data_IF_699032159065
#
_entry.id   IF_699032159065
#
_cell.length_a   1.000
_cell.length_b   1.000
_cell.length_c   1.000
_cell.angle_alpha   90.00
_cell.angle_beta   90.00
_cell.angle_gamma   90.00
#
_symmetry.space_group_name_H-M   'P 1'
#
loop_
_entity.id
_entity.type
_entity.pdbx_description
1 polymer ?
#
# COMPACT_ATOMS: atom_id res chain seq x y z
N UNK A 1 -18.24 -49.95 -27.44
CA UNK A 1 -17.34 -49.93 -26.67
C UNK A 1 -17.11 -48.70 -26.05
N UNK A 2 -17.78 -48.23 -24.81
CA UNK A 2 -17.52 -47.48 -23.82
C UNK A 2 -16.86 -48.03 -22.60
N UNK A 3 -15.40 -46.85 -22.16
CA UNK A 3 -15.11 -47.41 -21.34
C UNK A 3 -15.18 -46.07 -20.00
N UNK A 4 -15.95 -46.22 -18.46
CA UNK A 4 -15.76 -45.62 -17.76
C UNK A 4 -14.85 -45.41 -16.83
N UNK A 5 -14.20 -44.50 -16.75
CA UNK A 5 -13.45 -43.97 -15.48
C UNK A 5 -13.59 -44.76 -13.92
N UNK A 6 -12.67 -45.62 -13.31
CA UNK A 6 -13.06 -46.10 -12.11
C UNK A 6 -12.73 -44.72 -11.29
N UNK A 7 -13.63 -44.67 -10.10
CA UNK A 7 -13.25 -43.75 -9.27
C UNK A 7 -12.75 -44.38 -7.83
N UNK A 8 -10.92 -43.99 -7.42
CA UNK A 8 -10.41 -44.57 -6.12
C UNK A 8 -10.84 -44.15 -5.27
N UNK A 9 -11.08 -44.86 -3.81
CA UNK A 9 -11.82 -44.34 -2.74
C UNK A 9 -10.23 -43.91 -2.26
N UNK A 10 -9.79 -42.82 -1.43
CA UNK A 10 -8.90 -41.90 -0.40
C UNK A 10 -9.42 -42.82 0.82
N UNK A 11 -8.71 -43.65 1.38
CA UNK A 11 -8.81 -44.07 2.56
C UNK A 11 -8.13 -43.43 3.84
N UNK A 12 -9.03 -42.95 4.58
CA UNK A 12 -8.47 -41.73 6.00
C UNK A 12 -8.54 -42.72 6.75
N UNK A 13 -7.83 -43.36 7.51
CA UNK A 13 -7.16 -44.12 8.73
C UNK A 13 -7.04 -43.15 10.12
N UNK A 14 -8.43 -43.92 11.40
CA UNK A 14 -8.75 -43.56 12.22
C UNK A 14 -8.11 -44.35 12.67
N UNK A 15 -7.34 -43.89 14.32
CA UNK A 15 -6.65 -44.62 15.64
C UNK A 15 -6.98 -44.09 16.70
N UNK A 16 -7.54 -44.49 17.64
CA UNK A 16 -8.19 -44.44 19.01
C UNK A 16 -6.71 -44.13 19.78
N UNK A 17 -6.11 -42.85 19.93
CA UNK A 17 -4.60 -42.65 20.72
C UNK A 17 -5.03 -43.15 22.00
N UNK A 18 -3.78 -44.14 22.36
CA UNK A 18 -3.62 -44.07 23.59
C UNK A 18 -2.42 -42.92 24.40
N UNK A 19 -1.91 -42.19 25.34
CA UNK A 19 -1.50 -41.33 26.08
C UNK A 19 -0.20 -41.56 25.78
N UNK A 20 0.28 -41.86 24.23
CA UNK A 20 2.08 -41.55 24.33
C UNK A 20 1.84 -40.76 23.67
N UNK A 21 3.41 -39.36 23.45
CA UNK A 21 3.99 -38.74 22.67
C UNK A 21 4.23 -39.24 21.41
N UNK A 22 3.27 -37.91 20.59
CA UNK A 22 3.49 -37.88 19.00
C UNK A 22 4.57 -36.57 18.95
N UNK A 23 5.14 -36.97 17.23
CA UNK A 23 5.64 -36.11 16.49
C UNK A 23 4.59 -35.67 15.31
N UNK A 24 4.93 -34.12 15.13
CA UNK A 24 4.71 -33.70 13.46
C UNK A 24 5.15 -32.21 13.34
N UNK A 25 5.56 -32.22 12.14
CA UNK A 25 6.84 -31.62 12.04
C UNK A 25 7.76 -30.50 12.88
N UNK A 26 7.36 -29.42 13.56
CA UNK A 26 7.92 -28.86 14.21
C UNK A 26 7.63 -29.07 16.32
N UNK A 27 6.01 -30.24 16.14
CA UNK A 27 5.90 -30.37 17.27
C UNK A 27 6.12 -31.88 17.86
N UNK A 28 6.16 -31.55 19.07
CA UNK A 28 6.10 -33.08 20.09
C UNK A 28 4.75 -32.56 20.96
N UNK A 29 3.68 -33.61 21.06
CA UNK A 29 2.71 -32.84 21.94
C UNK A 29 2.28 -34.81 22.35
N UNK A 30 1.70 -34.31 23.14
CA UNK A 30 1.02 -35.58 23.80
C UNK A 30 -0.74 -35.53 23.67
N UNK A 31 -1.54 -36.50 22.74
CA UNK A 31 -2.93 -36.52 22.85
C UNK A 31 -3.43 -36.27 23.86
N UNK A 32 -4.57 -35.48 23.99
CA UNK A 32 -5.33 -36.11 25.48
C UNK A 32 -5.95 -37.38 25.38
N UNK A 33 -5.77 -38.23 26.40
CA UNK A 33 -6.72 -39.73 26.13
C UNK A 33 -7.78 -39.73 25.94
N UNK A 34 -8.45 -41.17 25.20
CA UNK A 34 -9.26 -41.08 24.36
C UNK A 34 -9.77 -40.13 23.01
N UNK A 35 -8.79 -39.18 23.09
CA UNK A 35 -9.67 -38.27 21.65
C UNK A 35 -9.13 -39.22 20.00
N UNK A 36 -9.51 -38.84 18.98
CA UNK A 36 -9.20 -39.06 17.57
C UNK A 36 -8.09 -38.57 17.69
N UNK A 37 -7.13 -38.89 16.60
CA UNK A 37 -6.34 -38.24 15.96
C UNK A 37 -6.50 -38.83 14.44
N UNK A 38 -6.55 -37.43 13.87
CA UNK A 38 -6.45 -37.40 12.32
C UNK A 38 -5.70 -37.10 11.29
N UNK A 39 -5.23 -37.34 10.23
CA UNK A 39 -3.93 -36.25 9.65
C UNK A 39 -4.59 -36.13 8.01
N UNK A 40 -5.15 -35.08 7.60
CA UNK A 40 -5.50 -34.63 6.17
C UNK A 40 -4.66 -33.51 5.82
N UNK A 41 -4.59 -33.65 4.59
CA UNK A 41 -3.55 -32.65 3.53
C UNK A 41 -2.57 -32.20 4.18
N UNK A 42 -2.02 -32.96 5.55
CA UNK A 42 -0.64 -32.41 6.11
C UNK A 42 -1.57 -31.25 7.62
N UNK A 43 -2.33 -31.47 7.64
CA UNK A 43 -3.10 -31.23 8.87
C UNK A 43 -3.05 -31.77 9.99
N UNK A 44 -2.51 -32.19 11.15
CA UNK A 44 -2.82 -33.10 12.10
C UNK A 44 -4.36 -32.43 13.16
N UNK A 45 -5.03 -33.75 12.90
CA UNK A 45 -6.26 -32.96 13.90
C UNK A 45 -6.36 -34.26 14.71
N UNK A 46 -6.74 -33.64 16.00
CA UNK A 46 -6.99 -33.80 17.42
C UNK A 46 -8.09 -33.53 17.74
N UNK A 47 -9.70 -34.48 18.18
CA UNK A 47 -10.58 -34.16 18.55
C UNK A 47 -11.42 -35.14 19.22
N UNK A 48 -12.21 -34.68 19.97
CA UNK A 48 -13.72 -35.13 20.81
C UNK A 48 -15.04 -34.76 20.21
N UNK A 49 -15.53 -35.99 19.93
CA UNK A 49 -17.42 -35.48 19.85
C UNK A 49 -18.12 -36.19 20.72
N UNK A 50 -18.79 -35.56 21.32
CA UNK A 50 -20.33 -36.09 22.27
C UNK A 50 -20.98 -35.43 22.15
N UNK A 51 -22.49 -35.88 22.14
CA UNK A 51 -23.61 -35.26 22.59
C UNK A 51 -23.93 -34.09 21.82
N UNK A 52 -23.31 -33.86 20.77
CA UNK A 52 -23.81 -32.57 20.11
C UNK A 52 -22.41 -31.23 19.88
N UNK A 53 -21.45 -31.47 20.80
CA UNK A 53 -20.12 -30.93 21.76
C UNK A 53 -19.27 -31.47 20.67
N UNK A 54 -18.15 -30.87 20.68
CA UNK A 54 -17.22 -31.02 19.74
C UNK A 54 -16.06 -30.01 20.10
N UNK A 55 -14.94 -30.71 20.39
CA UNK A 55 -13.28 -30.00 20.70
C UNK A 55 -12.45 -30.43 19.58
N UNK A 56 -11.57 -29.62 18.66
CA UNK A 56 -10.79 -30.14 17.70
C UNK A 56 -9.34 -28.83 18.12
N UNK A 57 -8.78 -29.52 17.71
CA UNK A 57 -7.01 -29.10 17.71
C UNK A 57 -6.47 -29.32 16.76
N UNK A 58 -6.46 -28.57 15.38
CA UNK A 58 -5.58 -28.31 14.38
C UNK A 58 -4.15 -28.08 14.07
N UNK A 59 -2.89 -28.94 14.20
CA UNK A 59 -1.95 -28.53 13.91
C UNK A 59 -1.06 -28.07 12.66
N UNK A 60 -1.01 -27.10 12.49
CA UNK A 60 -0.82 -26.54 11.32
C UNK A 60 1.03 -26.80 11.20
N UNK A 61 1.34 -27.01 10.20
CA UNK A 61 3.15 -27.37 9.70
C UNK A 61 3.57 -26.39 10.27
N UNK A 62 5.08 -26.34 10.35
CA UNK A 62 5.44 -25.02 10.31
C UNK A 62 6.20 -24.25 8.32
N UNK A 63 5.49 -23.23 7.99
CA UNK A 63 5.86 -22.57 7.30
C UNK A 63 6.57 -21.69 7.32
N UNK A 64 6.77 -20.50 6.59
CA UNK A 64 7.37 -19.62 6.31
C UNK A 64 6.89 -18.44 7.05
N UNK A 65 7.36 -17.92 7.86
CA UNK A 65 6.72 -16.77 8.80
C UNK A 65 7.79 -15.34 8.54
N UNK A 66 7.40 -14.32 9.15
CA UNK A 66 8.48 -13.37 8.82
C UNK A 66 9.07 -13.32 10.38
N UNK A 67 9.17 -13.60 11.25
CA UNK A 67 10.07 -14.32 12.31
C UNK A 67 9.44 -13.26 13.51
N UNK A 68 8.10 -12.38 13.28
CA UNK A 68 8.00 -11.44 14.42
C UNK A 68 6.19 -12.24 14.50
N UNK A 69 6.24 -12.81 15.55
CA UNK A 69 5.25 -13.75 16.59
C UNK A 69 3.98 -12.90 16.08
N UNK A 70 3.72 -11.52 16.55
CA UNK A 70 2.34 -10.84 16.42
C UNK A 70 1.98 -10.54 14.21
N UNK A 71 2.98 -10.03 13.80
CA UNK A 71 2.38 -10.35 12.83
C UNK A 71 2.28 -11.53 11.94
N UNK A 72 3.22 -12.96 12.52
CA UNK A 72 2.71 -13.98 12.14
C UNK A 72 1.29 -14.61 12.40
N UNK A 73 1.05 -14.27 13.87
CA UNK A 73 -0.26 -14.47 14.18
C UNK A 73 -1.36 -14.15 13.42
N UNK A 74 -1.44 -12.28 13.52
CA UNK A 74 -2.64 -11.92 12.69
C UNK A 74 -2.74 -12.67 10.53
N UNK A 75 -1.52 -13.01 10.62
CA UNK A 75 -1.46 -13.35 8.99
C UNK A 75 -1.67 -15.54 9.27
N UNK A 76 -1.62 -15.38 10.33
CA UNK A 76 -2.31 -17.18 11.07
C UNK A 76 -4.02 -16.93 11.04
N UNK A 77 -4.06 -15.82 11.81
CA UNK A 77 -5.87 -15.48 12.21
C UNK A 77 -6.63 -15.27 10.98
N UNK A 78 -6.10 -14.42 10.11
CA UNK A 78 -6.74 -13.87 9.30
C UNK A 78 -7.07 -15.23 8.31
N UNK A 79 -6.00 -16.11 7.92
CA UNK A 79 -6.37 -17.55 6.93
C UNK A 79 -7.01 -18.72 7.36
N UNK A 80 -6.68 -19.14 8.92
CA UNK A 80 -7.21 -19.77 9.44
C UNK A 80 -8.81 -19.74 10.28
N UNK A 81 -8.55 -18.37 10.83
CA UNK A 81 -10.06 -18.15 11.24
C UNK A 81 -10.86 -16.90 10.46
N UNK A 82 -10.64 -16.26 10.30
CA UNK A 82 -11.27 -14.99 9.71
C UNK A 82 -11.76 -15.50 8.02
N UNK A 83 -11.05 -15.82 7.50
CA UNK A 83 -11.23 -16.03 5.69
C UNK A 83 -12.39 -17.03 6.49
N UNK A 84 -12.09 -18.83 6.74
CA UNK A 84 -13.13 -19.59 7.49
C UNK A 84 -14.37 -19.63 8.04
N UNK A 85 -14.57 -18.74 8.91
CA UNK A 85 -15.34 -18.56 9.86
C UNK A 85 -15.86 -17.36 10.41
N UNK A 86 -15.60 -16.38 9.75
CA UNK A 86 -15.78 -14.76 10.12
C UNK A 86 -16.42 -14.37 11.20
N UNK A 87 -15.15 -14.30 12.49
CA UNK A 87 -16.13 -14.56 13.92
C UNK A 87 -16.37 -13.10 14.13
N UNK A 88 -16.92 -13.16 15.24
CA UNK A 88 -18.42 -11.92 15.58
C UNK A 88 -18.04 -10.67 16.13
N UNK A 89 -16.38 -10.95 16.67
CA UNK A 89 -15.60 -9.71 16.95
C UNK A 89 -14.14 -10.26 16.80
N UNK A 90 -13.49 -8.63 17.03
CA UNK A 90 -11.82 -8.98 17.24
C UNK A 90 -11.44 -10.24 17.91
N UNK A 91 -10.40 -10.50 17.63
CA UNK A 91 -9.72 -11.22 19.02
C UNK A 91 -9.81 -10.68 20.00
N UNK A 92 -9.52 -11.37 21.33
CA UNK A 92 -9.13 -11.32 22.43
C UNK A 92 -7.42 -12.23 22.58
N UNK A 93 -6.50 -10.89 22.50
CA UNK A 93 -5.20 -11.30 22.20
C UNK A 93 -4.06 -11.20 23.28
N UNK A 94 -3.25 -12.45 23.64
CA UNK A 94 -2.60 -12.96 25.12
C UNK A 94 -0.93 -12.78 23.81
N UNK A 95 0.42 -12.30 24.56
CA UNK A 95 1.34 -12.60 24.64
C UNK A 95 1.59 -13.84 25.38
N UNK A 96 2.22 -15.25 25.00
CA UNK A 96 2.70 -16.30 25.67
C UNK A 96 4.35 -15.72 25.98
N UNK A 97 4.83 -17.17 27.01
CA UNK A 97 6.32 -17.25 27.21
C UNK A 97 6.78 -17.96 25.59
N UNK A 98 7.40 -17.39 26.11
CA UNK A 98 9.05 -18.22 24.73
C UNK A 98 9.12 -19.25 24.76
N UNK A 99 8.91 -20.39 23.94
CA UNK A 99 9.27 -21.89 24.14
C UNK A 99 10.10 -22.45 23.53
N UNK A 100 11.57 -22.80 23.70
CA UNK A 100 12.69 -23.12 22.44
C UNK A 100 13.05 -22.90 21.78
N UNK A 101 13.19 -21.24 21.52
CA UNK A 101 13.14 -20.01 20.78
C UNK A 101 12.40 -19.74 20.07
N UNK A 102 11.30 -19.95 19.82
CA UNK A 102 10.10 -19.89 19.31
C UNK A 102 9.14 -18.62 20.57
N UNK A 103 8.72 -17.42 19.79
CA UNK A 103 7.96 -16.12 20.36
C UNK A 103 6.37 -16.84 20.30
N UNK A 104 5.54 -16.95 21.50
CA UNK A 104 4.26 -17.07 21.36
C UNK A 104 2.89 -16.11 21.19
N UNK A 105 2.19 -16.11 20.69
CA UNK A 105 1.02 -14.96 20.55
C UNK A 105 -0.27 -16.15 20.71
N UNK A 106 -1.32 -15.66 21.29
CA UNK A 106 -2.42 -16.21 21.17
C UNK A 106 -3.23 -15.11 20.98
N UNK A 107 -4.54 -15.64 20.26
CA UNK A 107 -5.89 -15.40 20.96
C UNK A 107 -6.94 -15.76 20.09
N UNK A 108 -8.39 -15.36 20.54
CA UNK A 108 -9.43 -16.32 20.65
C UNK A 108 -10.57 -15.25 20.03
N UNK A 109 -11.47 -15.73 19.42
CA UNK A 109 -12.92 -15.15 18.80
C UNK A 109 -14.09 -16.04 18.85
N UNK A 110 -15.16 -15.62 19.44
CA UNK A 110 -16.37 -16.27 18.94
C UNK A 110 -17.21 -15.91 17.52
N UNK A 111 -17.63 -17.46 16.66
CA UNK A 111 -18.51 -17.48 15.99
C UNK A 111 -19.27 -18.02 15.56
N UNK A 112 -20.34 -18.18 14.84
CA UNK A 112 -21.77 -18.36 14.05
C UNK A 112 -21.55 -19.83 13.47
N UNK A 113 -21.84 -21.15 14.51
CA UNK A 113 -21.31 -22.28 13.24
C UNK A 113 -22.69 -23.51 13.80
N UNK A 114 -23.42 -23.99 12.91
CA UNK A 114 -24.59 -24.05 12.37
C UNK A 114 -25.84 -24.21 14.09
N UNK A 115 -26.03 -22.91 13.54
CA UNK A 115 -27.39 -22.30 14.85
C UNK A 115 -26.68 -22.15 16.06
N UNK A 116 -25.61 -22.10 16.36
CA UNK A 116 -25.30 -22.11 17.78
C UNK A 116 -24.13 -21.23 17.95
N UNK A 117 -23.29 -20.69 19.29
CA UNK A 117 -22.19 -20.08 19.27
C UNK A 117 -20.75 -21.08 18.91
N UNK A 118 -19.72 -20.83 18.37
CA UNK A 118 -18.21 -21.76 18.77
C UNK A 118 -17.03 -20.61 19.22
N UNK A 119 -16.23 -21.22 19.99
CA UNK A 119 -15.22 -20.61 20.12
C UNK A 119 -14.05 -20.85 19.00
N UNK A 120 -13.20 -19.98 18.57
CA UNK A 120 -11.95 -19.85 17.89
C UNK A 120 -11.14 -19.84 18.69
N UNK A 121 -9.72 -20.39 19.38
CA UNK A 121 -8.40 -20.18 19.98
C UNK A 121 -7.21 -20.65 18.90
N UNK A 122 -6.44 -19.60 18.33
CA UNK A 122 -5.56 -19.44 17.84
C UNK A 122 -3.97 -19.44 18.26
N UNK A 123 -2.87 -20.09 18.64
CA UNK A 123 -1.94 -20.29 19.13
C UNK A 123 -0.78 -19.93 18.00
N UNK A 124 -0.53 -19.06 17.84
CA UNK A 124 0.98 -19.12 16.60
C UNK A 124 2.21 -18.80 17.72
N UNK A 125 3.55 -19.32 16.90
CA UNK A 125 4.66 -19.49 17.37
C UNK A 125 5.53 -19.37 16.23
N UNK A 126 6.81 -18.47 16.16
CA UNK A 126 7.16 -17.64 15.45
C UNK A 126 8.94 -17.75 15.92
N UNK A 127 9.75 -17.86 14.99
CA UNK A 127 11.12 -18.31 15.20
C UNK A 127 11.77 -18.31 13.93
N UNK A 128 12.81 -17.55 14.39
CA UNK A 128 13.81 -18.17 12.33
C UNK A 128 13.12 -18.00 11.23
N UNK A 129 12.60 -17.14 11.18
CA UNK A 129 11.62 -16.94 10.08
C UNK A 129 10.57 -18.03 9.51
N UNK A 130 10.32 -18.69 10.37
CA UNK A 130 9.07 -20.04 10.21
C UNK A 130 8.12 -19.59 10.89
N UNK A 131 7.02 -19.91 10.99
CA UNK A 131 5.45 -19.68 11.32
C UNK A 131 4.71 -20.94 11.81
N UNK A 132 4.58 -21.61 12.74
CA UNK A 132 3.52 -23.05 12.94
C UNK A 132 2.51 -22.32 13.65
N UNK A 133 1.63 -23.05 13.59
CA UNK A 133 -0.09 -22.29 13.87
C UNK A 133 -0.81 -23.98 14.52
N UNK A 134 -1.28 -23.49 16.34
CA UNK A 134 -2.15 -25.03 16.64
C UNK A 134 -3.58 -23.81 16.27
N UNK A 135 -4.55 -24.22 16.36
CA UNK A 135 -6.05 -23.58 15.89
C UNK A 135 -7.04 -24.80 17.17
N UNK A 136 -7.63 -24.34 18.15
CA UNK A 136 -8.84 -24.54 18.77
C UNK A 136 -10.36 -24.34 18.09
N UNK A 137 -11.10 -25.07 17.71
CA UNK A 137 -12.49 -24.53 17.42
C UNK A 137 -12.84 -25.71 18.86
N UNK A 138 -14.44 -25.23 18.86
CA UNK A 138 -15.34 -25.81 20.24
C UNK A 138 -16.10 -25.23 20.48
N UNK A 139 -17.16 -26.02 20.79
CA UNK A 139 -18.46 -25.48 21.53
C UNK A 139 -18.96 -25.89 23.11
N UNK A 140 -17.45 -26.50 23.48
CA UNK A 140 -17.84 -27.08 24.59
C UNK A 140 -16.77 -26.36 26.05
N UNK A 141 -18.00 -26.28 26.88
CA UNK A 141 -16.91 -25.51 28.07
C UNK A 141 -15.77 -25.74 28.40
N UNK A 142 -15.72 -27.24 28.47
CA UNK A 142 -14.25 -27.24 28.98
C UNK A 142 -13.40 -27.57 27.90
N UNK A 143 -13.42 -27.28 26.49
CA UNK A 143 -12.41 -27.15 25.19
C UNK A 143 -11.34 -26.20 25.48
N UNK A 144 -11.44 -24.91 25.97
CA UNK A 144 -10.62 -24.27 26.42
C UNK A 144 -9.21 -24.60 27.21
N UNK A 145 -10.25 -25.04 28.46
CA UNK A 145 -8.99 -26.00 29.77
C UNK A 145 -8.35 -27.22 29.33
N UNK A 146 -8.57 -27.72 27.97
CA UNK A 146 -8.12 -28.72 27.38
C UNK A 146 -7.34 -28.57 26.45
N UNK A 147 -7.33 -27.02 25.80
CA UNK A 147 -6.02 -27.01 24.81
C UNK A 147 -5.26 -25.99 25.59
N UNK A 148 -5.60 -25.06 26.64
CA UNK A 148 -4.39 -25.00 27.78
C UNK A 148 -3.85 -26.03 28.07
N UNK A 149 -4.10 -27.37 28.56
CA UNK A 149 -3.34 -28.07 28.98
C UNK A 149 -2.70 -29.06 28.22
N UNK A 150 -3.24 -29.21 26.47
CA UNK A 150 -2.62 -29.71 25.66
C UNK A 150 -1.67 -28.71 24.82
N UNK A 151 -1.29 -27.48 25.03
CA UNK A 151 -0.37 -26.51 24.51
C UNK A 151 0.77 -26.40 25.88
N UNK A 152 0.03 -27.38 27.15
CA UNK A 152 1.17 -27.55 28.12
C UNK A 152 2.18 -28.69 27.86
N UNK A 153 1.54 -29.92 27.35
CA UNK A 153 2.29 -30.40 26.43
C UNK A 153 3.11 -29.93 25.69
N UNK A 154 3.14 -29.28 24.49
CA UNK A 154 3.81 -29.54 23.36
C UNK A 154 5.13 -28.78 23.51
N UNK A 155 5.69 -29.14 22.84
CA UNK A 155 7.20 -28.89 22.48
C UNK A 155 7.63 -28.60 21.12
N UNK A 156 8.09 -27.26 20.76
CA UNK A 156 8.56 -27.21 19.90
C UNK A 156 9.96 -27.20 19.10
N UNK A 157 10.15 -28.04 18.39
CA UNK A 157 11.95 -28.00 17.95
C UNK A 157 12.61 -26.97 17.83
N UNK A 158 13.65 -26.81 18.58
CA UNK A 158 14.35 -25.42 18.55
C UNK A 158 14.46 -25.15 16.73
N UNK A 159 14.40 -23.69 16.35
CA UNK A 159 14.63 -23.79 14.82
C UNK A 159 16.46 -24.17 14.73
N UNK A 160 16.71 -25.07 13.86
CA UNK A 160 17.77 -25.37 13.24
C UNK A 160 17.94 -24.42 12.38
N UNK A 161 19.21 -23.31 12.49
CA UNK A 161 19.60 -22.18 12.14
C UNK A 161 19.86 -23.01 10.92
N UNK A 162 19.74 -22.79 9.65
CA UNK A 162 19.56 -22.84 7.94
C UNK A 162 21.28 -22.59 8.24
N UNK A 163 22.48 -22.93 8.54
CA UNK A 163 23.77 -23.02 8.06
C UNK A 163 23.76 -23.73 6.67
N UNK A 164 23.14 -22.68 5.77
CA UNK A 164 23.87 -22.12 4.43
C UNK A 164 25.05 -22.00 4.99
N UNK A 165 25.80 -22.17 4.62
CA UNK A 165 27.64 -22.28 4.12
C UNK A 165 27.35 -21.06 3.89
N UNK A 166 28.23 -19.85 4.37
CA UNK A 166 28.22 -18.91 3.71
C UNK A 166 28.69 -19.09 2.78
N UNK A 167 27.96 -18.30 1.44
CA UNK A 167 29.14 -17.90 0.26
C UNK A 167 29.86 -17.01 1.21
N UNK A 168 31.37 -16.89 1.05
CA UNK A 168 32.29 -16.10 0.89
C UNK A 168 31.43 -14.80 0.80
N UNK A 169 31.56 -13.50 1.60
CA UNK A 169 31.13 -12.38 1.24
C UNK A 169 31.65 -12.31 -0.59
N UNK A 170 30.81 -11.90 -0.97
CA UNK A 170 30.97 -11.41 -2.31
C UNK A 170 31.42 -10.28 -2.20
N UNK A 171 32.92 -10.06 -2.62
CA UNK A 171 33.53 -8.89 -2.22
C UNK A 171 32.99 -7.57 -2.47
N UNK A 172 32.25 -6.30 -1.43
CA UNK A 172 31.65 -5.74 -1.43
C UNK A 172 31.39 -5.12 -3.30
N UNK A 173 30.52 -5.87 -4.08
CA UNK A 173 30.04 -5.55 -5.65
C UNK A 173 30.39 -4.03 -5.22
N UNK A 174 31.27 -3.75 -6.17
CA UNK A 174 31.05 -2.47 -6.62
C UNK A 174 29.52 -2.06 -6.87
N UNK A 175 29.36 -0.79 -6.21
CA UNK A 175 27.80 0.40 -6.36
C UNK A 175 27.58 -0.45 -7.47
N UNK A 176 26.10 -0.40 -7.80
CA UNK A 176 26.64 -1.18 -9.61
C UNK A 176 26.54 0.22 -10.79
N UNK A 177 27.69 0.22 -11.33
CA UNK A 177 28.44 0.96 -12.15
C UNK A 177 26.87 1.48 -12.98
N UNK A 178 26.74 2.67 -12.75
CA UNK A 178 25.27 3.50 -13.65
C UNK A 178 25.53 2.93 -14.81
N UNK A 179 25.24 2.07 -15.47
CA UNK A 179 25.39 1.17 -16.21
C UNK A 179 24.01 0.50 -17.28
N UNK A 180 23.39 1.45 -17.77
CA UNK A 180 21.48 1.27 -18.04
C UNK A 180 20.49 0.64 -17.46
N UNK A 181 20.62 1.35 -15.91
CA UNK A 181 19.09 1.36 -16.10
C UNK A 181 18.47 2.37 -17.23
N UNK A 182 17.11 1.80 -17.75
CA UNK A 182 16.60 2.96 -18.49
C UNK A 182 16.46 4.22 -18.15
N UNK A 183 17.60 5.20 -18.33
CA UNK A 183 17.41 6.13 -17.79
C UNK A 183 17.10 7.70 -18.99
N UNK A 184 16.69 7.18 -20.04
CA UNK A 184 16.43 7.45 -21.35
C UNK A 184 15.02 7.83 -21.24
N UNK A 185 15.06 9.54 -20.62
CA UNK A 185 13.36 10.35 -21.01
C UNK A 185 12.96 9.60 -22.07
N UNK A 186 11.13 9.35 -21.68
CA UNK A 186 10.51 9.66 -23.01
C UNK A 186 10.69 10.77 -23.66
N UNK A 187 10.86 10.20 -25.10
CA UNK A 187 11.19 11.55 -25.96
C UNK A 187 9.95 12.38 -25.77
N UNK A 188 9.87 13.50 -25.71
CA UNK A 188 8.86 14.89 -25.72
C UNK A 188 9.70 15.77 -26.41
N UNK A 189 8.52 16.60 -26.73
CA UNK A 189 8.38 17.80 -27.40
C UNK A 189 8.73 18.85 -26.54
N UNK A 190 8.77 18.79 -25.29
CA UNK A 190 9.31 19.62 -24.09
C UNK A 190 11.24 19.89 -23.64
N UNK A 191 11.29 20.48 -23.61
CA UNK A 191 12.78 20.69 -23.03
C UNK A 191 13.70 20.08 -22.04
N UNK A 192 12.47 20.15 -21.67
CA UNK A 192 13.66 19.43 -20.54
C UNK A 192 12.36 18.14 -19.12
N UNK A 193 12.74 16.72 -19.78
CA UNK A 193 12.70 15.71 -19.67
C UNK A 193 13.31 14.91 -18.50
N UNK A 194 14.03 15.63 -17.58
CA UNK A 194 15.03 15.35 -16.58
C UNK A 194 15.12 16.82 -15.60
N UNK A 195 14.80 16.14 -14.16
CA UNK A 195 15.27 17.67 -13.17
C UNK A 195 16.52 16.84 -12.49
N UNK A 196 17.36 17.88 -11.87
CA UNK A 196 18.03 17.48 -10.78
C UNK A 196 17.68 18.31 -10.02
N UNK A 197 17.51 17.78 -8.38
CA UNK A 197 17.17 18.52 -7.65
C UNK A 197 18.07 18.57 -6.48
N UNK A 198 17.93 20.27 -5.61
CA UNK A 198 19.36 20.73 -4.98
C UNK A 198 19.64 19.80 -3.69
N UNK A 199 18.87 18.49 -3.28
CA UNK A 199 18.85 17.66 -2.27
C UNK A 199 19.12 16.17 -3.25
N UNK A 200 19.34 16.15 -4.41
CA UNK A 200 20.52 15.28 -4.81
C UNK A 200 19.41 14.42 -5.54
N UNK A 201 18.53 14.67 -5.38
CA UNK A 201 17.42 13.35 -6.74
C UNK A 201 17.70 13.73 -7.61
N UNK A 202 17.27 12.71 -8.73
CA UNK A 202 17.23 12.96 -10.26
C UNK A 202 15.73 12.31 -10.56
N UNK A 203 14.80 13.15 -11.36
CA UNK A 203 13.68 12.69 -11.48
C UNK A 203 13.47 12.83 -13.18
N UNK A 204 13.53 11.52 -14.19
CA UNK A 204 13.21 11.68 -15.11
C UNK A 204 11.82 11.06 -15.77
N UNK A 205 11.62 11.60 -16.33
CA UNK A 205 9.85 11.23 -17.23
C UNK A 205 10.04 9.81 -18.06
N UNK A 206 9.20 8.98 -17.32
CA UNK A 206 9.34 7.93 -18.25
C UNK A 206 7.53 8.27 -18.90
N UNK A 207 7.08 6.79 -19.74
CA UNK A 207 5.95 7.00 -20.30
C UNK A 207 4.53 6.73 -19.08
N UNK A 208 4.72 5.81 -18.39
CA UNK A 208 4.00 5.27 -16.99
C UNK A 208 3.74 5.93 -15.80
N UNK A 209 5.09 6.37 -15.59
CA UNK A 209 5.77 7.44 -14.67
C UNK A 209 6.38 7.84 -14.07
N UNK A 210 6.91 9.02 -13.36
CA UNK A 210 8.29 9.56 -13.37
C UNK A 210 9.14 8.64 -12.51
N UNK A 211 10.44 8.18 -13.08
CA UNK A 211 11.68 7.73 -12.12
C UNK A 211 12.15 8.47 -11.96
N UNK A 212 12.48 8.63 -10.35
CA UNK A 212 12.94 9.57 -9.68
C UNK A 212 14.38 8.71 -8.94
N UNK A 213 15.93 9.29 -8.30
CA UNK A 213 16.77 8.28 -8.02
C UNK A 213 17.67 9.23 -7.05
N UNK A 214 17.82 8.84 -5.67
CA UNK A 214 19.06 9.43 -4.70
C UNK A 214 19.07 8.15 -4.15
N UNK A 215 20.94 8.11 -4.93
CA UNK A 215 21.87 6.97 -4.10
C UNK A 215 21.05 5.72 -4.52
N UNK A 216 20.94 4.91 -3.24
CA UNK A 216 20.60 3.32 -4.20
C UNK A 216 19.06 3.47 -3.77
N UNK A 217 18.43 4.55 -3.44
CA UNK A 217 16.46 4.53 -3.25
C UNK A 217 16.23 4.66 -4.74
N UNK A 218 15.14 4.39 -5.23
CA UNK A 218 14.28 4.91 -6.34
C UNK A 218 12.70 4.83 -5.89
N UNK A 219 12.50 5.91 -6.81
CA UNK A 219 11.01 6.19 -6.59
C UNK A 219 10.22 6.03 -7.93
N UNK A 220 8.98 5.56 -8.28
CA UNK A 220 8.29 5.61 -9.23
C UNK A 220 7.10 6.39 -8.91
N UNK A 221 6.61 7.50 -9.16
CA UNK A 221 5.77 8.21 -9.28
C UNK A 221 4.36 7.99 -10.61
N UNK A 222 3.57 7.16 -10.39
CA UNK A 222 2.46 6.04 -11.30
C UNK A 222 1.83 7.20 -11.34
N UNK A 223 1.34 7.71 -12.92
CA UNK A 223 0.60 8.93 -13.60
C UNK A 223 -0.83 8.46 -13.32
N UNK A 224 -1.78 9.28 -12.94
CA UNK A 224 -3.33 8.62 -12.36
C UNK A 224 -3.64 7.69 -13.49
N UNK A 225 -3.68 6.63 -13.28
CA UNK A 225 -4.30 5.77 -13.90
C UNK A 225 -4.75 4.16 -12.94
N UNK A 226 -6.17 3.90 -12.75
CA UNK A 226 -6.94 3.08 -12.28
C UNK A 226 -8.15 3.32 -12.19
N UNK A 227 -9.37 2.16 -11.38
CA UNK A 227 -10.65 2.28 -11.57
C UNK A 227 -11.19 3.30 -10.86
N UNK A 228 -12.39 3.69 -11.14
CA UNK A 228 -13.78 4.23 -10.47
C UNK A 228 -13.43 4.05 -8.83
N UNK A 229 -13.47 4.84 -7.71
CA UNK A 229 -13.67 4.57 -6.57
C UNK A 229 -14.51 3.38 -5.75
N UNK A 230 -13.21 2.58 -5.34
CA UNK A 230 -13.56 1.04 -4.70
C UNK A 230 -13.73 1.81 -3.24
N UNK A 231 -14.87 1.06 -2.58
CA UNK A 231 -15.41 1.86 -1.08
C UNK A 231 -14.29 0.35 -0.30
N UNK A 232 -13.96 -0.89 -0.73
CA UNK A 232 -12.89 -1.74 -0.69
C UNK A 232 -11.46 -1.09 -0.37
N UNK A 233 -10.99 -0.84 0.84
CA UNK A 233 -9.59 -0.24 0.36
C UNK A 233 -8.92 -1.54 0.80
N UNK A 234 -8.68 -2.21 1.03
CA UNK A 234 -7.74 -3.49 0.69
C UNK A 234 -7.81 -4.24 -0.62
N UNK A 235 -9.14 -4.35 -1.34
CA UNK A 235 -9.34 -4.23 -2.68
C UNK A 235 -8.78 -3.33 -3.76
N UNK A 236 -8.79 -2.13 -2.66
CA UNK A 236 -8.14 -0.64 -3.99
C UNK A 236 -6.75 -1.23 -3.85
N UNK A 237 -6.16 -1.12 -2.66
CA UNK A 237 -4.51 -1.23 -1.98
C UNK A 237 -3.86 -2.94 -3.65
N UNK A 238 -4.93 -3.92 -3.17
CA UNK A 238 -4.52 -4.76 -3.69
C UNK A 238 -4.51 -4.39 -5.59
N UNK A 239 -5.33 -4.17 -5.67
CA UNK A 239 -5.83 -3.76 -7.25
C UNK A 239 -4.13 -2.60 -7.77
N UNK A 240 -4.33 -1.72 -7.09
CA UNK A 240 -3.21 -0.92 -7.02
C UNK A 240 -1.62 -1.61 -7.69
N UNK A 241 -1.56 -2.53 -6.43
CA UNK A 241 -0.08 -3.16 -6.24
C UNK A 241 -0.25 -4.34 -7.51
N UNK A 242 -1.04 -4.70 -7.86
CA UNK A 242 -1.17 -5.77 -8.81
C UNK A 242 -0.58 -5.29 -10.65
N UNK A 243 -1.75 -3.79 -10.46
CA UNK A 243 -1.21 -3.54 -11.57
C UNK A 243 0.06 -2.46 -11.48
N UNK A 244 0.27 -1.41 -10.70
CA UNK A 244 1.50 -0.80 -10.72
C UNK A 244 2.62 -1.63 -10.72
N UNK A 245 2.75 -2.38 -9.37
CA UNK A 245 3.98 -3.28 -9.16
C UNK A 245 4.43 -4.44 -8.84
N UNK A 246 3.48 -5.67 -8.64
CA UNK A 246 3.82 -6.53 -8.62
C UNK A 246 4.46 -7.19 -10.22
N UNK A 247 4.26 -6.73 -11.49
CA UNK A 247 4.86 -6.78 -12.43
C UNK A 247 6.00 -6.78 -12.77
N UNK A 248 6.96 -5.90 -12.30
CA UNK A 248 7.96 -5.72 -12.00
C UNK A 248 8.99 -6.89 -10.88
N UNK A 249 8.35 -7.66 -10.31
CA UNK A 249 9.09 -8.15 -9.32
C UNK A 249 8.57 -9.91 -8.99
N UNK A 250 9.44 -10.26 -8.52
CA UNK A 250 9.34 -11.70 -7.89
C UNK A 250 9.86 -12.56 -6.81
N UNK A 251 9.70 -13.52 -5.91
CA UNK A 251 9.99 -14.08 -4.62
C UNK A 251 9.47 -13.08 -3.34
N UNK A 252 8.21 -12.83 -4.01
CA UNK A 252 7.91 -11.01 -2.51
C UNK A 252 7.69 -12.17 -1.50
N UNK A 253 7.85 -11.66 -0.45
CA UNK A 253 8.24 -11.96 1.03
C UNK A 253 8.01 -10.46 2.06
N UNK A 254 7.63 -11.13 3.32
CA UNK A 254 7.10 -10.23 4.19
C UNK A 254 5.91 -9.09 3.65
N UNK A 255 5.04 -9.52 2.50
CA UNK A 255 4.08 -8.64 2.39
C UNK A 255 2.85 -8.42 3.12
N UNK A 256 2.79 -7.01 3.39
CA UNK A 256 1.85 -6.39 4.39
C UNK A 256 0.98 -5.03 3.60
N UNK A 257 -0.25 -4.84 3.65
CA UNK A 257 -1.27 -3.97 3.44
C UNK A 257 -1.68 -3.32 5.11
N UNK A 258 -1.40 -2.30 4.64
CA UNK A 258 -1.81 -1.26 5.80
C UNK A 258 -2.43 0.15 5.45
N UNK A 259 -3.28 0.67 6.43
CA UNK A 259 -3.84 1.62 6.46
C UNK A 259 -4.92 2.64 7.28
N UNK A 260 -4.74 3.77 7.44
CA UNK A 260 -5.46 3.92 8.51
C UNK A 260 -6.97 4.96 8.47
N UNK A 261 -7.90 3.88 9.20
CA UNK A 261 -9.30 5.00 9.25
C UNK A 261 -9.36 6.25 9.76
N UNK A 262 -8.63 5.95 10.63
CA UNK A 262 -8.73 7.46 11.96
C UNK A 262 -8.52 8.92 11.19
N UNK A 263 -7.75 8.39 10.09
CA UNK A 263 -7.11 9.87 9.22
C UNK A 263 -8.36 10.25 7.79
N UNK A 264 -8.49 11.44 8.29
CA UNK A 264 -9.55 12.03 7.09
C UNK A 264 -8.87 11.67 5.53
N UNK A 265 -7.72 12.02 5.15
CA UNK A 265 -7.12 11.55 4.04
C UNK A 265 -6.59 10.10 4.10
N UNK A 266 -7.54 9.29 4.38
CA UNK A 266 -6.88 7.72 4.38
C UNK A 266 -5.67 7.49 3.70
N UNK A 267 -4.66 7.32 4.57
CA UNK A 267 -3.29 6.92 3.79
C UNK A 267 -3.25 5.41 3.11
N UNK A 268 -2.72 4.67 2.59
CA UNK A 268 -2.16 3.46 2.30
C UNK A 268 -0.93 3.33 2.17
N UNK A 269 -0.57 1.80 2.33
CA UNK A 269 0.98 1.17 2.46
C UNK A 269 0.46 -0.08 2.24
N UNK A 270 1.06 -0.49 1.04
CA UNK A 270 1.74 -1.94 1.02
C UNK A 270 3.24 -2.08 1.22
N UNK A 271 3.91 -2.88 1.17
CA UNK A 271 5.32 -3.15 1.44
C UNK A 271 5.67 -4.78 1.56
N UNK A 272 6.67 -4.91 0.94
CA UNK A 272 7.53 -6.14 1.39
C UNK A 272 9.02 -6.22 0.52
N UNK A 273 9.46 -7.29 0.68
CA UNK A 273 10.83 -7.75 0.28
C UNK A 273 10.75 -8.38 -0.75
N UNK A 274 11.13 -8.10 -2.09
CA UNK A 274 10.69 -8.67 -3.73
C UNK A 274 12.04 -8.69 -3.89
N UNK A 275 12.69 -9.66 -5.53
CA UNK A 275 13.44 -9.34 -5.62
C UNK A 275 13.20 -8.63 -7.73
N UNK A 276 13.92 -7.41 -7.76
CA UNK A 276 13.43 -6.79 -8.93
C UNK A 276 13.39 -7.73 -10.26
N UNK A 277 13.05 -7.51 -11.15
CA UNK A 277 13.21 -8.01 -12.21
C UNK A 277 14.03 -7.36 -13.57
N UNK A 278 14.29 -5.73 -13.27
CA UNK A 278 14.82 -5.21 -13.63
C UNK A 278 16.48 -5.23 -13.80
N UNK A 279 16.89 -5.62 -12.05
CA UNK A 279 18.10 -5.32 -12.04
C UNK A 279 18.37 -6.99 -11.39
N UNK A 280 17.65 -7.67 -10.99
CA UNK A 280 17.84 -8.96 -10.36
C UNK A 280 18.20 -8.90 -8.63
N UNK A 281 18.37 -7.79 -8.33
CA UNK A 281 18.67 -7.50 -7.10
C UNK A 281 17.41 -7.76 -6.14
N UNK A 282 17.79 -8.65 -4.92
CA UNK A 282 16.52 -8.63 -3.87
C UNK A 282 16.42 -6.48 -3.54
N UNK A 283 15.64 -6.65 -2.91
CA UNK A 283 14.95 -4.83 -2.72
C UNK A 283 14.05 -5.19 -1.41
N UNK A 284 14.06 -3.79 -1.23
CA UNK A 284 12.46 -3.38 0.00
C UNK A 284 11.74 -2.63 -0.85
N UNK A 285 10.62 -2.86 -1.74
CA UNK A 285 9.36 -2.16 -2.41
C UNK A 285 8.39 -1.81 -1.35
N UNK A 286 7.82 -0.61 -1.28
CA UNK A 286 6.89 -0.35 -0.79
C UNK A 286 5.72 0.63 -1.60
N UNK A 287 4.16 0.46 -1.87
CA UNK A 287 3.57 1.23 -2.14
C UNK A 287 2.43 2.37 -1.49
N UNK A 288 2.57 4.04 -1.68
CA UNK A 288 2.05 4.18 -0.52
C UNK A 288 0.95 5.70 -1.57
N UNK A 289 -0.17 5.81 -1.24
CA UNK A 289 -1.21 6.85 -1.32
C UNK A 289 -1.42 7.75 -0.19
N UNK A 290 -1.66 8.99 -0.40
CA UNK A 290 -2.27 9.59 0.10
C UNK A 290 -2.74 10.63 -0.41
N UNK A 291 -4.22 11.20 -0.06
CA UNK A 291 -4.29 12.49 -0.19
C UNK A 291 -4.13 12.81 -2.33
N UNK A 292 -3.68 13.78 -2.15
CA UNK A 292 -3.21 13.90 -3.58
C UNK A 292 -2.07 13.33 -3.97
N UNK A 293 -1.04 12.92 -3.15
CA UNK A 293 0.36 11.85 -3.73
C UNK A 293 0.38 11.17 -4.96
N UNK A 294 -0.90 10.58 -5.46
CA UNK A 294 -0.49 9.52 -6.45
C UNK A 294 -0.22 8.36 -5.85
N UNK A 295 -0.49 7.42 -6.55
CA UNK A 295 0.49 6.13 -6.49
C UNK A 295 1.93 6.32 -6.31
N UNK A 296 2.84 6.28 -5.20
CA UNK A 296 4.28 6.41 -5.10
C UNK A 296 4.36 5.17 -4.68
N UNK A 297 5.51 4.20 -5.74
CA UNK A 297 6.40 3.07 -5.34
C UNK A 297 7.62 3.54 -4.83
N UNK A 298 8.28 3.26 -4.02
CA UNK A 298 9.47 3.70 -3.48
C UNK A 298 10.36 2.01 -3.39
N UNK A 299 11.49 2.07 -3.41
CA UNK A 299 12.28 0.77 -3.95
C UNK A 299 13.90 1.29 -2.73
N UNK A 300 13.74 0.45 -2.11
CA UNK A 300 15.15 0.77 -1.49
C UNK A 300 15.76 -0.65 -1.47
N UNK A 301 17.74 -0.79 -0.49
CA UNK A 301 17.99 -1.96 -0.60
C UNK A 301 17.47 -3.08 0.05
N UNK A 302 16.94 -2.52 1.18
CA UNK A 302 16.24 -3.29 2.39
C UNK A 302 15.44 -2.63 3.37
N UNK A 303 14.75 -3.08 4.41
CA UNK A 303 13.76 -2.28 5.23
C UNK A 303 14.28 -1.40 5.67
N UNK A 304 15.55 -1.69 6.23
CA UNK A 304 16.14 -1.01 6.95
C UNK A 304 16.51 0.98 6.78
N UNK A 305 16.70 0.46 5.44
CA UNK A 305 17.01 1.34 4.35
C UNK A 305 16.09 2.17 4.51
N UNK A 306 14.81 1.36 3.91
CA UNK A 306 13.11 2.15 4.25
C UNK A 306 13.05 3.16 5.69
N UNK A 307 13.14 2.38 6.33
CA UNK A 307 12.73 2.61 7.72
C UNK A 307 13.74 4.21 8.19
N UNK A 308 15.38 3.91 8.22
CA UNK A 308 15.69 5.26 8.44
C UNK A 308 15.61 6.12 7.34
N UNK A 309 15.26 5.95 6.10
CA UNK A 309 15.14 7.24 4.95
C UNK A 309 13.78 8.12 5.28
N UNK A 310 13.02 6.79 5.59
CA UNK A 310 11.69 7.71 5.85
C UNK A 310 10.55 7.09 7.19
N UNK A 311 11.37 7.00 7.74
CA UNK A 311 11.14 7.20 9.37
C UNK A 311 9.69 6.61 9.68
N UNK A 312 9.35 5.91 8.77
CA UNK A 312 7.81 5.19 9.09
C UNK A 312 8.09 3.49 8.94
N UNK A 313 7.98 3.03 10.64
CA UNK A 313 7.32 1.28 10.47
C UNK A 313 6.06 1.20 10.07
N UNK A 314 5.91 0.52 8.43
CA UNK A 314 4.94 -0.26 8.28
C UNK A 314 3.75 -0.89 9.62
N UNK A 315 4.69 -1.64 10.26
CA UNK A 315 3.65 -2.18 11.24
C UNK A 315 2.86 -1.02 12.40
N UNK A 316 3.54 -0.19 12.17
CA UNK A 316 2.54 1.44 13.42
C UNK A 316 1.85 2.29 12.69
N UNK A 317 1.02 2.06 11.38
CA UNK A 317 0.54 2.02 10.21
C UNK A 317 -0.78 2.74 10.84
N UNK A 318 -1.48 2.34 12.00
CA UNK A 318 -2.28 2.48 12.29
C UNK A 318 -2.45 3.41 13.56
N UNK A 319 -3.13 5.01 13.08
CA UNK A 319 -3.32 6.18 14.17
C UNK A 319 -2.18 6.60 14.18
N UNK A 320 -1.00 6.77 12.78
CA UNK A 320 0.08 7.04 12.42
C UNK A 320 0.05 8.97 12.21
N UNK A 321 0.66 9.43 12.88
CA UNK A 321 1.05 10.47 12.82
C UNK A 321 1.27 11.30 11.61
N UNK A 322 0.40 11.98 11.19
CA UNK A 322 0.95 12.98 9.87
C UNK A 322 2.30 13.56 9.48
N UNK A 323 2.87 13.63 10.52
CA UNK A 323 4.40 13.77 10.03
C UNK A 323 5.15 12.90 10.41
N UNK A 324 5.08 11.87 9.72
CA UNK A 324 5.59 10.28 9.89
C UNK A 324 5.06 9.88 8.34
N UNK A 325 4.45 10.39 8.02
CA UNK A 325 3.51 10.25 6.54
C UNK A 325 4.24 11.74 5.45
N UNK A 326 4.15 12.40 5.83
CA UNK A 326 5.26 13.34 5.24
C UNK A 326 5.71 13.46 4.52
N UNK A 327 6.85 13.02 4.75
CA UNK A 327 8.33 12.36 3.80
C UNK A 327 7.95 11.68 2.23
N UNK A 328 6.97 11.08 2.83
CA UNK A 328 6.00 9.90 1.67
C UNK A 328 5.12 10.79 0.43
N UNK A 329 4.34 11.89 1.26
CA UNK A 329 3.75 12.54 0.49
C UNK A 329 4.72 13.06 -0.13
N UNK A 330 5.67 13.87 0.68
CA UNK A 330 6.49 14.90 -0.44
C UNK A 330 7.12 14.18 -1.73
N UNK A 331 7.64 12.80 -1.43
CA UNK A 331 8.00 12.41 -2.97
C UNK A 331 7.22 13.08 -4.12
N UNK A 332 5.84 13.21 -4.15
CA UNK A 332 4.69 13.24 -5.22
C UNK A 332 5.84 15.43 -5.75
N UNK A 333 6.55 15.90 -4.94
CA UNK A 333 7.37 16.92 -5.75
C UNK A 333 8.29 16.48 -6.45
N UNK A 334 8.90 15.19 -6.61
CA UNK A 334 9.70 15.20 -7.54
C UNK A 334 9.23 14.86 -9.25
N UNK A 335 8.15 15.10 -9.62
CA UNK A 335 7.35 15.30 -10.62
C UNK A 335 7.25 16.78 -10.91
N UNK A 336 8.55 17.36 -10.43
CA UNK A 336 8.74 18.76 -10.93
C UNK A 336 9.91 18.96 -12.41
N UNK A 337 9.01 19.33 -12.98
CA UNK A 337 9.92 19.61 -14.36
C UNK A 337 10.38 21.39 -15.01
N UNK A 338 11.46 21.34 -14.86
CA UNK A 338 11.85 23.10 -15.45
C UNK A 338 11.13 23.47 -16.66
N UNK A 339 10.51 24.67 -17.10
CA UNK A 339 10.17 25.44 -18.17
C UNK A 339 11.18 26.15 -18.68
N UNK A 340 10.62 25.64 -19.98
CA UNK A 340 11.59 26.32 -21.52
C UNK A 340 10.41 27.70 -21.45
N UNK A 341 11.36 28.77 -22.01
CA UNK A 341 10.44 29.82 -22.80
C UNK A 341 9.34 29.30 -24.46
N UNK A 342 10.43 28.18 -25.01
CA UNK A 342 10.37 27.63 -26.04
C UNK A 342 9.26 26.80 -25.94
N UNK A 343 8.44 26.31 -24.62
CA UNK A 343 7.44 24.90 -24.81
C UNK A 343 6.18 25.90 -23.88
N UNK A 344 6.92 27.11 -23.61
CA UNK A 344 5.20 27.88 -23.82
C UNK A 344 4.20 28.36 -24.32
N UNK A 345 4.82 28.32 -26.12
CA UNK A 345 3.65 28.62 -26.57
C UNK A 345 2.80 28.19 -26.64
N UNK A 346 1.51 28.47 -27.43
CA UNK A 346 0.05 28.23 -27.29
C UNK A 346 -0.61 28.75 -25.95
N UNK A 347 -2.28 27.93 -25.78
CA UNK A 347 -2.83 28.70 -24.77
C UNK A 347 -3.06 27.92 -23.55
N UNK A 348 -2.61 28.38 -22.79
CA UNK A 348 -3.26 27.50 -21.44
C UNK A 348 -4.47 27.89 -20.60
N UNK A 349 -4.97 27.24 -19.99
CA UNK A 349 -5.95 27.76 -19.25
C UNK A 349 -6.16 26.82 -17.70
N UNK A 350 -6.70 27.57 -16.88
CA UNK A 350 -7.29 27.04 -15.65
C UNK A 350 -9.03 27.34 -15.27
N UNK A 351 -9.53 26.19 -14.39
CA UNK A 351 -10.73 26.59 -14.61
C UNK A 351 -10.81 25.87 -13.03
N UNK A 352 -11.98 26.97 -12.43
CA UNK A 352 -12.02 26.86 -10.95
C UNK A 352 -13.41 26.68 -11.13
N UNK A 353 -14.09 26.29 -10.07
CA UNK A 353 -15.67 26.39 -9.38
C UNK A 353 -16.26 25.82 -8.35
N UNK A 354 -17.41 26.06 -7.49
CA UNK A 354 -17.61 25.32 -6.69
C UNK A 354 -18.87 26.18 -6.15
N UNK A 355 -19.88 25.25 -5.11
CA UNK A 355 -21.56 25.57 -4.98
C UNK A 355 -21.84 25.24 -3.81
N UNK A 356 -22.82 25.88 -3.30
CA UNK A 356 -23.34 25.71 -1.76
C UNK A 356 -24.55 26.01 -1.87
N UNK A 357 -25.05 24.93 -1.37
CA UNK A 357 -26.76 24.64 -1.70
C UNK A 357 -27.74 25.09 -0.13
N UNK A 358 -28.30 25.57 0.32
CA UNK A 358 -29.19 25.97 1.83
C UNK A 358 -29.80 24.71 1.32
N UNK A 359 -30.54 24.29 2.86
CA UNK A 359 -31.81 23.52 2.63
C UNK A 359 -32.60 23.83 4.18
N UNK A 360 -33.75 24.26 3.76
CA UNK A 360 -34.90 24.07 5.02
C UNK A 360 -34.36 22.92 6.15
N UNK A 361 -34.02 23.02 6.84
CA UNK A 361 -34.10 21.99 7.89
C UNK A 361 -35.67 21.13 8.25
N UNK A 362 -36.61 22.15 8.68
CA UNK A 362 -37.86 21.74 8.87
C UNK A 362 -38.31 20.65 7.88
N UNK A 363 -38.28 21.09 6.77
CA UNK A 363 -38.69 20.79 5.00
C UNK A 363 -38.12 19.61 4.52
N UNK A 364 -36.93 20.03 4.58
CA UNK A 364 -36.22 19.33 3.58
C UNK A 364 -36.04 20.05 2.30
N UNK A 365 -36.86 21.04 1.90
CA UNK A 365 -36.93 22.10 0.93
C UNK A 365 -35.65 22.84 0.51
N UNK A 366 -34.80 22.76 -0.73
CA UNK A 366 -34.50 24.02 -1.55
C UNK A 366 -34.47 25.47 -0.86
N UNK A 367 -33.76 26.02 -0.29
CA UNK A 367 -33.64 27.24 0.41
C UNK A 367 -32.88 28.18 -0.73
N UNK A 368 -32.44 27.76 -1.64
CA UNK A 368 -31.94 28.25 -2.84
C UNK A 368 -30.44 28.19 -2.75
N UNK A 369 -29.32 28.82 -3.52
CA UNK A 369 -28.00 28.23 -3.58
C UNK A 369 -27.35 29.42 -4.65
N UNK A 370 -25.63 29.34 -3.91
CA UNK A 370 -24.66 30.40 -4.40
C UNK A 370 -23.43 29.19 -5.54
N UNK A 371 -23.44 30.10 -6.44
CA UNK A 371 -22.31 29.13 -6.99
C UNK A 371 -20.94 30.42 -7.28
N UNK A 372 -19.88 29.80 -7.75
CA UNK A 372 -18.82 30.65 -8.59
C UNK A 372 -18.15 29.44 -10.08
N UNK A 373 -17.73 30.42 -10.78
CA UNK A 373 -16.81 29.57 -11.62
C UNK A 373 -16.10 30.59 -12.61
N UNK A 374 -14.84 30.04 -12.66
CA UNK A 374 -14.06 31.25 -12.86
C UNK A 374 -12.97 30.11 -14.20
N UNK A 375 -12.71 31.23 -15.30
CA UNK A 375 -11.12 30.66 -16.10
C UNK A 375 -10.49 31.51 -16.14
N UNK A 376 -9.04 31.13 -16.44
CA UNK A 376 -7.96 31.88 -16.08
C UNK A 376 -7.32 31.17 -17.27
N UNK A 377 -6.52 32.67 -18.32
CA UNK A 377 -6.15 31.66 -19.38
C UNK A 377 -5.06 32.51 -19.81
N UNK A 378 -4.01 31.89 -20.16
CA UNK A 378 -2.76 32.76 -20.99
C UNK A 378 -2.76 32.11 -22.32
N UNK A 379 -2.09 33.17 -22.87
CA UNK A 379 -2.06 32.98 -24.48
C UNK A 379 -0.39 33.47 -24.75
N UNK A 380 0.75 32.41 -24.91
CA UNK A 380 1.84 32.44 -25.21
C UNK A 380 1.96 32.68 -26.47
N UNK A 381 3.07 33.49 -27.00
CA UNK A 381 3.35 33.61 -28.85
C UNK A 381 4.74 33.37 -28.41
N UNK A 382 4.94 32.64 -29.66
CA UNK A 382 6.74 32.32 -30.31
C UNK A 382 7.69 34.02 -29.99
N UNK A 383 7.74 35.18 -29.40
CA UNK A 383 7.94 36.19 -29.64
C UNK A 383 8.54 36.58 -28.37
N UNK A 384 8.05 35.93 -27.05
CA UNK A 384 8.08 36.17 -25.69
C UNK A 384 7.22 37.80 -25.67
N UNK A 385 5.83 37.63 -26.10
CA UNK A 385 4.64 38.62 -25.37
C UNK A 385 3.30 37.24 -25.41
N UNK A 386 2.46 37.33 -24.22
CA UNK A 386 1.65 36.44 -24.09
C UNK A 386 0.10 37.82 -24.06
N UNK A 387 -0.95 37.40 -24.11
CA UNK A 387 -2.26 37.45 -23.82
C UNK A 387 -2.45 36.93 -22.29
N UNK A 388 -2.93 37.41 -21.58
CA UNK A 388 -3.76 36.79 -20.13
C UNK A 388 -5.18 37.37 -19.93
N UNK A 389 -6.28 36.81 -19.62
CA UNK A 389 -7.93 36.86 -19.40
C UNK A 389 -8.04 36.04 -18.29
N UNK A 390 -8.79 36.88 -17.52
CA UNK A 390 -9.71 36.33 -16.21
C UNK A 390 -11.05 36.13 -16.61
N UNK A 391 -11.87 35.44 -16.35
CA UNK A 391 -13.13 35.88 -16.04
C UNK A 391 -13.88 34.43 -15.09
N UNK A 392 -14.96 35.40 -14.68
CA UNK A 392 -15.67 34.78 -13.35
C UNK A 392 -16.82 35.08 -13.27
N UNK A 393 -17.93 34.17 -12.67
CA UNK A 393 -19.00 34.70 -12.56
C UNK A 393 -19.51 33.93 -11.11
N UNK A 394 -20.15 34.36 -10.58
CA UNK A 394 -20.48 34.19 -8.54
C UNK A 394 -21.84 35.04 -8.77
N UNK A 395 -22.42 34.05 -7.71
CA UNK A 395 -23.65 34.71 -7.17
C UNK A 395 -24.84 33.80 -6.83
N UNK A 396 -25.81 34.24 -7.02
CA UNK A 396 -27.18 33.36 -6.56
C UNK A 396 -27.38 32.37 -7.98
N UNK A 397 -27.16 31.25 -7.58
CA UNK A 397 -27.89 30.48 -8.92
C UNK A 397 -29.43 30.63 -9.72
N UNK A 398 -29.18 31.72 -11.11
CA UNK A 398 -30.28 32.14 -12.02
C UNK A 398 -30.23 34.03 -11.91
N UNK A 399 -29.34 34.28 -11.14
CA UNK A 399 -28.64 35.23 -11.03
C UNK A 399 -27.31 35.96 -10.72
N UNK A 400 -26.37 35.23 -11.47
CA UNK A 400 -24.70 35.52 -11.24
C UNK A 400 -24.68 36.77 -12.05
N UNK A 401 -23.39 37.31 -10.97
CA UNK A 401 -22.79 38.39 -11.60
C UNK A 401 -21.21 37.81 -12.45
N UNK A 402 -21.01 38.90 -14.08
CA UNK A 402 -19.65 38.32 -14.18
C UNK A 402 -18.73 39.80 -14.03
N UNK A 403 -17.62 38.77 -14.41
CA UNK A 403 -16.20 40.04 -13.53
C UNK A 403 -15.04 39.40 -14.50
N UNK A 404 -14.18 40.20 -14.63
CA UNK A 404 -13.34 39.85 -15.61
C UNK A 404 -12.25 40.61 -15.50
N UNK A 405 -10.98 40.12 -16.31
CA UNK A 405 -9.34 40.93 -16.43
C UNK A 405 -8.84 40.70 -17.48
N UNK A 406 -8.38 41.60 -17.91
CA UNK A 406 -7.22 41.70 -19.11
C UNK A 406 -5.86 42.08 -19.25
N UNK A 407 -4.85 41.83 -19.31
CA UNK A 407 -3.55 41.80 -19.81
C UNK A 407 -3.06 41.20 -20.95
N UNK A 408 -2.06 42.16 -21.35
CA UNK A 408 -0.54 41.60 -22.36
C UNK A 408 0.22 42.24 -22.12
N UNK A 409 1.36 41.61 -22.21
CA UNK A 409 2.55 42.12 -21.97
C UNK A 409 3.92 41.29 -22.95
N UNK A 410 5.30 41.57 -22.08
CA UNK A 410 6.15 40.63 -22.09
C UNK A 410 6.33 39.62 -21.18
N UNK A 411 7.21 38.48 -21.76
CA UNK A 411 7.12 37.37 -20.58
C UNK A 411 8.61 36.54 -20.80
N UNK A 412 9.00 36.61 -19.68
CA UNK A 412 10.72 35.94 -19.72
C UNK A 412 10.92 35.16 -18.38
N UNK A 413 11.91 34.43 -18.71
CA UNK A 413 12.44 32.85 -17.81
C UNK A 413 12.97 33.59 -16.91
N UNK A 414 12.69 33.46 -15.92
CA UNK A 414 14.05 33.93 -15.01
C UNK A 414 15.13 32.36 -13.98
N UNK A 415 15.60 32.61 -14.82
CA UNK A 415 16.06 30.99 -14.71
C UNK A 415 15.32 30.19 -15.26
N UNK A 416 15.07 28.62 -14.97
CA UNK A 416 13.94 27.90 -15.54
C UNK A 416 13.25 27.31 -14.39
N UNK A 417 12.95 27.88 -13.13
CA UNK A 417 11.70 27.58 -12.29
C UNK A 417 10.71 29.09 -12.00
N UNK A 418 10.99 29.94 -12.72
CA UNK A 418 10.01 31.09 -12.76
C UNK A 418 10.00 31.94 -14.10
N UNK A 419 8.79 32.36 -13.86
CA UNK A 419 8.09 33.17 -15.19
C UNK A 419 7.84 34.56 -14.54
N UNK A 420 8.47 35.88 -15.08
CA UNK A 420 8.41 37.27 -15.22
C UNK A 420 7.74 37.47 -16.13
N UNK A 421 6.60 38.51 -15.53
CA UNK A 421 5.24 38.48 -16.57
C UNK A 421 5.83 40.30 -16.86
N UNK A 422 5.28 41.17 -17.23
CA UNK A 422 5.76 42.77 -17.44
C UNK A 422 4.37 43.00 -17.09
N UNK A 423 3.25 42.43 -17.33
CA UNK A 423 1.71 43.74 -16.76
C UNK A 423 0.45 42.20 -16.39
N UNK A 424 0.12 42.36 -14.94
CA UNK A 424 -0.81 41.06 -14.60
C UNK A 424 -1.66 42.13 -13.74
N UNK A 425 -2.57 42.74 -14.63
CA UNK A 425 -3.80 43.85 -13.96
C UNK A 425 -2.75 44.62 -13.72
N UNK A 426 -2.35 45.31 -14.49
CA UNK A 426 -1.52 46.73 -14.32
C UNK A 426 -0.37 46.85 -13.84
N UNK A 427 0.20 45.45 -13.30
CA UNK A 427 1.38 45.27 -12.97
C UNK A 427 2.93 44.57 -13.10
N UNK A 428 3.93 44.47 -13.10
CA UNK A 428 4.66 42.92 -13.22
C UNK A 428 4.80 42.40 -12.30
N UNK A 429 4.54 41.43 -12.38
CA UNK A 429 4.72 39.99 -11.40
C UNK A 429 5.80 39.06 -12.07
N UNK A 430 5.97 37.88 -10.83
CA UNK A 430 6.80 36.95 -11.05
C UNK A 430 6.12 35.77 -10.00
N UNK A 431 6.12 34.43 -11.26
CA UNK A 431 5.73 33.32 -11.35
C UNK A 431 6.53 32.23 -10.92
N UNK A 432 6.30 31.47 -9.86
CA UNK A 432 7.03 30.21 -9.84
C UNK A 432 6.57 29.62 -10.65
N UNK A 433 6.78 28.84 -10.59
CA UNK A 433 6.35 27.83 -12.52
C UNK A 433 7.26 26.28 -12.56
N UNK A 434 6.57 25.16 -12.98
CA UNK A 434 7.47 23.71 -13.12
C UNK A 434 5.96 23.14 -13.93
N UNK A 435 6.82 22.49 -14.98
CA UNK A 435 5.58 21.22 -15.60
C UNK A 435 5.45 20.37 -14.62
N UNK A 436 4.12 19.61 -14.20
CA UNK A 436 3.83 18.10 -14.02
C UNK A 436 3.87 17.38 -14.97
N UNK A 437 4.82 15.91 -15.31
CA UNK A 437 4.36 15.01 -16.55
C UNK A 437 3.33 14.63 -15.74
N UNK A 438 2.51 13.83 -17.14
CA UNK A 438 1.64 12.79 -17.36
C UNK A 438 1.41 12.15 -18.65
N UNK A 439 0.84 10.97 -18.49
CA UNK A 439 0.87 9.51 -19.41
C UNK A 439 1.20 10.06 -20.82
N UNK A 440 1.84 9.44 -21.08
CA UNK A 440 2.03 9.79 -22.63
C UNK A 440 3.23 11.12 -23.41
N UNK A 441 3.40 11.69 -22.34
CA UNK A 441 4.64 13.33 -22.11
C UNK A 441 3.35 14.11 -22.38
N UNK A 442 2.80 14.09 -21.66
CA UNK A 442 1.47 15.39 -21.09
C UNK A 442 2.11 16.17 -20.48
N UNK A 443 1.88 17.30 -19.94
CA UNK A 443 1.96 18.26 -18.87
C UNK A 443 1.42 19.22 -18.67
N UNK A 444 1.24 19.75 -17.40
CA UNK A 444 0.42 20.11 -16.62
C UNK A 444 1.17 21.92 -16.23
N UNK A 445 0.92 22.87 -16.65
CA UNK A 445 1.72 24.10 -16.04
C UNK A 445 1.66 24.55 -14.79
N UNK A 446 2.15 24.20 -13.84
CA UNK A 446 2.11 24.88 -12.50
C UNK A 446 2.49 26.21 -12.64
N UNK A 447 1.57 27.02 -11.83
CA UNK A 447 1.98 28.83 -11.39
C UNK A 447 1.46 28.89 -10.51
N UNK A 448 2.34 29.72 -9.65
CA UNK A 448 2.03 30.42 -8.16
C UNK A 448 2.83 31.72 -8.28
N UNK A 449 1.77 32.95 -8.30
CA UNK A 449 2.34 34.04 -7.89
C UNK A 449 2.70 34.51 -6.21
N UNK A 450 1.66 34.21 -5.58
CA UNK A 450 0.99 34.27 -4.01
C UNK A 450 0.00 32.89 -3.98
N UNK A 451 0.26 32.73 -2.40
CA UNK A 451 -0.71 31.48 -1.70
C UNK A 451 -0.28 30.15 -2.39
N UNK A 452 -1.48 29.33 -2.89
CA UNK A 452 -0.88 27.95 -3.73
C UNK A 452 -0.53 28.19 -5.05
N UNK A 453 -0.16 26.81 -5.84
CA UNK A 453 -0.18 26.82 -7.20
C UNK A 453 -1.53 26.64 -7.90
N UNK A 454 -1.58 26.98 -9.23
CA UNK A 454 -2.84 26.92 -10.25
C UNK A 454 -2.11 26.22 -11.23
N UNK A 455 -2.75 25.47 -11.44
CA UNK A 455 -2.78 24.27 -12.58
C UNK A 455 -3.56 24.75 -14.16
N UNK A 456 -2.42 24.48 -14.88
CA UNK A 456 -3.19 25.51 -16.39
C UNK A 456 -2.83 24.26 -17.24
N UNK A 457 -3.74 23.86 -18.25
CA UNK A 457 -3.50 22.63 -18.84
C UNK A 457 -3.77 23.12 -20.16
N UNK A 458 -2.85 22.54 -21.52
CA UNK A 458 -2.63 23.31 -23.33
C UNK A 458 -4.15 23.28 -23.49
N UNK A 459 -5.22 24.08 -23.92
CA UNK A 459 -5.84 24.07 -24.84
C UNK A 459 -5.49 23.89 -26.28
N UNK A 460 -6.17 22.53 -26.47
CA UNK A 460 -5.84 21.84 -28.36
C UNK A 460 -6.13 22.97 -29.14
#
# INVERSE_FOLDING_TARGET
>A
MRIRPAHLPLLALSVLSAAHAATFDVYTFTPPSGWTQTTTKGIVRVSRTAGGQYCLFDLYPATKGSGNVTQDFRSEWNTLVVTPYAPDDVPEEESGEPVNGWQTHLGGASFAYEGGTSLAVLATFSAAGQVASVLMLGNDEQCLEQFDTFLTTLRLKAPVAQTTAAPTPPKPAPAPAAGSLNTAPLKSSFKFDTTTFDDGWVSVVQKDWVLARRGTTTVRLHYPSGPSYNPDSDAELRAAWNTLVAPRYRDLQGYAQNFDTLNFERPYLAAGSATSLETGARVYVALFRQAESGWIEIVTPDRDTFLKDFKLDPAQFYGVDDALLRPLRNLRGLNRFAVAASDLTGTWSSNAGGYTQWVNAFTGLSAGATGFSSNETFEFTGNGTYRWSIAMASGVVGAQTFSGARSSGKHAMKGNWQISFSDIEGKPRVYNAYFEAGRGGQRILWMQSVGSYSAYVKVK
#
